data_IF_059422126667
#
_entry.id   IF_059422126667
#
_cell.length_a   1.000
_cell.length_b   1.000
_cell.length_c   1.000
_cell.angle_alpha   90.00
_cell.angle_beta   90.00
_cell.angle_gamma   90.00
#
_symmetry.space_group_name_H-M   'P 1'
#
loop_
_entity.id
_entity.type
_entity.pdbx_description
1 polymer ?
#
# COMPACT_ATOMS: atom_id res chain seq x y z
N UNK A 1 10.67 19.93 37.16
CA UNK A 1 11.68 20.46 35.83
C UNK A 1 12.58 19.82 36.22
N UNK A 2 13.58 19.36 34.73
CA UNK A 2 14.20 18.33 34.86
C UNK A 2 15.38 19.61 34.79
N UNK A 3 15.53 21.01 35.00
CA UNK A 3 16.78 21.27 35.15
C UNK A 3 17.90 21.75 34.33
N UNK A 4 17.13 21.62 32.98
CA UNK A 4 18.25 21.64 31.89
C UNK A 4 18.83 23.06 31.30
N UNK A 5 19.67 23.09 31.63
CA UNK A 5 20.63 24.45 31.31
C UNK A 5 21.95 24.50 30.24
N UNK A 6 22.41 25.18 29.40
CA UNK A 6 23.88 25.32 29.34
C UNK A 6 24.74 26.94 29.75
N UNK A 7 26.10 26.37 29.15
CA UNK A 7 26.80 27.79 29.85
C UNK A 7 27.05 28.25 28.58
N UNK A 8 26.70 30.00 28.38
CA UNK A 8 27.08 30.21 27.18
C UNK A 8 28.97 31.19 27.83
N UNK A 9 29.20 31.81 26.54
CA UNK A 9 30.60 32.37 25.93
C UNK A 9 30.96 33.22 27.35
N UNK A 10 29.93 33.71 27.96
CA UNK A 10 30.63 34.50 29.37
C UNK A 10 30.32 33.54 30.51
N UNK A 11 30.25 32.64 30.46
CA UNK A 11 29.81 31.56 31.67
C UNK A 11 28.63 31.72 32.58
N UNK A 12 27.89 32.51 31.93
CA UNK A 12 26.33 32.56 32.06
C UNK A 12 25.53 31.68 31.90
N UNK A 13 24.69 30.98 33.26
CA UNK A 13 23.66 29.63 32.67
C UNK A 13 22.70 30.51 32.13
N UNK A 14 21.98 29.76 31.21
CA UNK A 14 21.23 30.14 30.47
C UNK A 14 20.21 28.83 30.39
N UNK A 15 18.66 28.74 29.87
CA UNK A 15 17.73 27.61 29.98
C UNK A 15 17.82 27.37 28.58
N UNK A 16 18.04 25.86 28.14
CA UNK A 16 17.85 25.24 26.92
C UNK A 16 16.47 25.35 26.14
N UNK A 17 16.87 26.17 24.85
CA UNK A 17 15.38 26.39 24.11
C UNK A 17 15.29 24.91 23.69
N UNK A 18 13.80 24.32 24.31
CA UNK A 18 13.67 22.73 23.72
C UNK A 18 12.23 22.59 22.89
N UNK A 19 11.92 21.92 21.70
CA UNK A 19 10.78 21.78 21.38
C UNK A 19 10.47 19.76 21.32
N UNK A 20 9.41 20.02 21.65
CA UNK A 20 8.46 18.46 21.04
C UNK A 20 7.71 18.69 20.42
N UNK A 21 7.96 17.74 19.13
CA UNK A 21 6.65 17.30 18.42
C UNK A 21 6.35 15.61 18.42
N UNK A 22 4.87 15.38 17.70
CA UNK A 22 4.85 14.17 17.84
C UNK A 22 3.49 13.81 17.10
N UNK A 23 3.59 12.94 16.31
CA UNK A 23 2.53 12.71 15.01
C UNK A 23 1.98 11.65 15.34
N UNK A 24 0.96 11.75 15.40
CA UNK A 24 0.19 10.63 15.71
C UNK A 24 -0.53 9.89 14.44
N UNK A 25 0.35 8.80 14.41
CA UNK A 25 0.05 7.68 13.48
C UNK A 25 -0.61 6.92 12.72
N UNK A 26 -1.58 6.93 13.86
CA UNK A 26 -3.12 6.06 13.99
C UNK A 26 -3.52 7.08 13.67
N UNK A 27 -3.74 8.42 14.06
CA UNK A 27 -4.60 9.65 13.32
C UNK A 27 -4.49 9.88 12.19
N UNK A 28 -3.49 9.87 11.62
CA UNK A 28 -2.93 10.34 10.41
C UNK A 28 -3.29 9.53 9.54
N UNK A 29 -3.48 7.82 9.57
CA UNK A 29 -4.03 6.69 8.76
C UNK A 29 -5.51 6.97 8.76
N UNK A 30 -6.52 7.18 10.25
CA UNK A 30 -7.84 6.86 10.15
C UNK A 30 -8.08 8.43 8.98
N UNK A 31 -7.60 9.83 9.58
CA UNK A 31 -7.71 10.90 8.36
C UNK A 31 -7.49 10.79 7.10
N UNK A 32 -6.55 9.79 6.34
CA UNK A 32 -6.64 9.49 4.83
C UNK A 32 -7.37 8.80 5.00
N UNK A 33 -7.46 7.59 5.52
CA UNK A 33 -9.08 7.22 5.05
C UNK A 33 -9.84 7.34 5.11
N UNK A 34 -10.46 8.76 6.55
CA UNK A 34 -11.45 9.74 6.07
C UNK A 34 -11.61 10.23 4.86
N UNK A 35 -10.38 10.87 4.46
CA UNK A 35 -10.71 12.23 3.41
C UNK A 35 -10.34 11.11 1.86
N UNK A 36 -9.86 10.29 1.86
CA UNK A 36 -10.09 8.66 0.70
C UNK A 36 -10.30 7.55 0.80
N UNK A 37 -12.08 7.49 0.95
CA UNK A 37 -12.86 6.75 0.86
C UNK A 37 -13.93 6.63 -0.47
N UNK A 38 -14.11 5.83 -0.90
CA UNK A 38 -15.59 5.58 -1.46
C UNK A 38 -16.89 4.87 -0.91
N UNK A 39 -17.89 4.46 -1.33
CA UNK A 39 -18.95 3.83 -0.66
C UNK A 39 -18.52 2.25 -1.26
N UNK A 40 -17.21 1.75 -2.16
CA UNK A 40 -16.90 0.61 -1.61
C UNK A 40 -15.41 -0.12 -0.94
N UNK A 41 -14.96 1.00 -0.19
CA UNK A 41 -13.93 1.04 0.73
C UNK A 41 -13.09 2.01 0.63
N UNK A 42 -12.15 1.75 1.06
CA UNK A 42 -10.50 3.06 1.33
C UNK A 42 -9.89 3.25 0.12
N UNK A 43 -9.59 4.09 -0.61
CA UNK A 43 -8.47 4.25 -1.53
C UNK A 43 -7.29 4.85 -1.01
N UNK A 44 -6.07 4.35 -1.03
CA UNK A 44 -4.71 4.65 -0.94
C UNK A 44 -4.07 5.56 -1.61
N UNK A 45 -3.80 6.71 -0.69
CA UNK A 45 -2.86 7.23 -1.79
C UNK A 45 -1.70 5.91 -1.87
N UNK A 46 -0.34 6.67 -2.89
CA UNK A 46 0.05 5.23 -3.25
C UNK A 46 1.64 5.26 -2.32
N UNK A 47 2.00 6.69 -1.63
CA UNK A 47 3.00 6.55 -0.25
C UNK A 47 2.85 6.06 0.61
N UNK A 48 1.46 5.82 0.79
CA UNK A 48 1.14 5.51 2.12
C UNK A 48 0.29 3.80 2.19
N UNK A 49 0.17 3.41 0.74
CA UNK A 49 -0.22 2.34 0.51
C UNK A 49 0.31 1.19 1.06
N UNK A 50 -0.43 0.24 1.56
CA UNK A 50 0.40 -1.47 2.19
C UNK A 50 1.11 -2.36 1.09
N UNK A 51 -0.10 -2.17 -0.54
CA UNK A 51 0.75 -2.58 -1.59
C UNK A 51 0.31 -1.45 -2.54
N UNK A 52 1.55 -1.48 -4.01
CA UNK A 52 1.15 -0.69 -5.14
C UNK A 52 0.14 -1.72 -5.86
N UNK A 53 0.01 -2.98 -5.87
CA UNK A 53 -0.53 -3.12 -6.62
C UNK A 53 -1.53 -4.92 -6.36
N UNK A 54 -2.37 -4.85 -7.17
CA UNK A 54 -3.02 -5.90 -6.34
C UNK A 54 -3.27 -6.86 -7.48
N UNK A 55 -2.60 -7.95 -8.28
CA UNK A 55 -2.68 -9.17 -8.71
C UNK A 55 -3.70 -10.02 -9.02
N UNK A 56 -4.42 -9.94 -9.86
CA UNK A 56 -6.29 -10.94 -10.09
C UNK A 56 -5.74 -12.08 -10.93
N UNK A 57 -5.41 -13.01 -10.73
CA UNK A 57 -5.23 -14.35 -11.91
C UNK A 57 -7.03 -14.31 -11.70
N UNK A 58 -7.56 -14.95 -12.55
CA UNK A 58 -8.97 -15.80 -12.49
C UNK A 58 -8.95 -16.81 -13.63
N UNK A 59 -9.66 -17.61 -13.36
CA UNK A 59 -9.47 -19.11 -13.56
C UNK A 59 -8.01 -19.52 -13.67
N UNK A 60 -7.39 -19.81 -12.35
CA UNK A 60 -6.14 -20.36 -12.55
C UNK A 60 -5.90 -21.92 -12.94
N UNK A 61 -7.36 -22.33 -12.94
CA UNK A 61 -7.16 -23.79 -13.28
C UNK A 61 -6.34 -24.01 -14.81
N UNK A 62 -6.36 -22.99 -15.56
CA UNK A 62 -5.20 -22.50 -16.41
C UNK A 62 -3.78 -22.43 -16.34
N UNK A 63 -3.14 -23.28 -16.99
CA UNK A 63 -1.82 -23.42 -16.47
C UNK A 63 -1.16 -22.09 -16.95
N UNK A 64 -1.40 -21.73 -17.89
CA UNK A 64 -1.17 -20.16 -18.55
C UNK A 64 -1.64 -18.95 -17.83
N UNK A 65 -2.58 -18.99 -17.51
CA UNK A 65 -2.69 -17.77 -16.52
C UNK A 65 -1.96 -17.52 -15.10
N UNK A 66 -1.47 -18.82 -14.60
CA UNK A 66 -0.50 -18.59 -13.19
C UNK A 66 0.76 -18.93 -13.78
N UNK A 67 1.18 -19.23 -14.93
CA UNK A 67 2.87 -18.55 -15.02
C UNK A 67 2.96 -17.59 -15.29
N UNK A 68 2.01 -16.51 -16.07
CA UNK A 68 2.15 -15.33 -16.65
C UNK A 68 2.01 -14.77 -15.28
N UNK A 69 1.16 -14.72 -14.27
CA UNK A 69 0.22 -14.26 -12.82
C UNK A 69 2.18 -14.47 -12.12
N UNK A 70 2.78 -15.57 -12.16
CA UNK A 70 4.34 -15.79 -11.69
C UNK A 70 4.88 -14.74 -11.75
N UNK A 71 5.46 -14.38 -12.96
CA UNK A 71 6.32 -14.33 -13.91
C UNK A 71 6.19 -12.84 -14.08
N UNK A 72 4.62 -12.19 -14.06
CA UNK A 72 4.43 -10.78 -14.01
C UNK A 72 4.69 -10.08 -12.44
N UNK A 73 4.54 -11.32 -11.45
CA UNK A 73 4.72 -10.76 -10.51
C UNK A 73 6.18 -10.67 -9.61
N UNK A 74 6.96 -11.50 -10.34
CA UNK A 74 8.52 -11.40 -10.25
C UNK A 74 9.17 -9.88 -11.03
N UNK A 75 8.64 -9.71 -11.81
CA UNK A 75 8.80 -8.30 -12.50
C UNK A 75 9.03 -7.25 -12.00
N UNK A 76 7.84 -7.51 -11.48
CA UNK A 76 7.23 -5.91 -10.68
C UNK A 76 7.91 -5.95 -9.28
N UNK A 77 8.05 -6.95 -8.52
CA UNK A 77 8.76 -6.85 -7.67
C UNK A 77 10.32 -6.90 -7.30
N UNK A 78 10.83 -7.19 -8.92
CA UNK A 78 12.47 -6.83 -9.28
C UNK A 78 12.36 -4.69 -9.44
N UNK A 79 11.35 -4.42 -9.71
CA UNK A 79 11.20 -2.82 -9.90
C UNK A 79 10.67 -2.24 -8.68
N UNK A 80 11.26 -2.99 -7.59
CA UNK A 80 10.69 -2.46 -6.28
C UNK A 80 9.09 -1.87 -6.29
N UNK A 81 8.30 -3.17 -6.41
CA UNK A 81 6.93 -2.35 -6.40
C UNK A 81 6.03 -3.86 -5.57
N UNK A 82 5.93 -3.10 -4.30
CA UNK A 82 4.76 -4.40 -3.62
C UNK A 82 3.55 -4.67 -4.13
N UNK A 83 3.73 -5.90 -4.40
CA UNK A 83 2.87 -6.78 -5.18
C UNK A 83 2.07 -7.71 -4.03
N UNK A 84 0.72 -7.74 -4.00
CA UNK A 84 -0.06 -8.86 -3.71
C UNK A 84 -0.85 -9.58 -4.56
N UNK A 85 -0.03 -10.66 -4.83
CA UNK A 85 -0.91 -11.81 -4.78
C UNK A 85 -2.08 -12.18 -5.05
N UNK A 86 -3.35 -12.53 -5.32
CA UNK A 86 -4.45 -13.14 -4.99
C UNK A 86 -4.52 -14.61 -5.92
N UNK A 87 -3.91 -15.09 -5.04
CA UNK A 87 -3.92 -16.82 -5.15
C UNK A 87 -5.09 -17.55 -4.68
N UNK A 88 -6.13 -17.27 -4.46
CA UNK A 88 -7.15 -17.94 -3.90
C UNK A 88 -7.98 -18.43 -4.49
N UNK A 89 -8.46 -19.72 -4.41
CA UNK A 89 -9.35 -20.13 -5.62
C UNK A 89 -10.74 -19.52 -5.27
N UNK A 90 -11.30 -18.45 -5.71
CA UNK A 90 -12.37 -17.78 -5.40
C UNK A 90 -12.79 -17.21 -6.58
N UNK A 91 -14.01 -17.53 -6.55
CA UNK A 91 -14.42 -16.71 -8.05
C UNK A 91 -14.50 -14.71 -8.07
N UNK A 92 -14.37 -14.24 -9.38
CA UNK A 92 -13.91 -13.34 -9.96
C UNK A 92 -14.57 -11.93 -8.92
N UNK A 93 -15.96 -12.18 -8.36
CA UNK A 93 -16.65 -11.39 -8.29
C UNK A 93 -16.11 -10.91 -6.44
N UNK A 94 -15.92 -12.33 -5.93
CA UNK A 94 -15.47 -12.34 -4.27
C UNK A 94 -14.05 -11.53 -4.81
N UNK A 95 -13.20 -12.16 -5.60
CA UNK A 95 -11.71 -11.60 -5.53
C UNK A 95 -11.88 -9.75 -5.61
N UNK A 96 -12.92 -9.08 -6.61
CA UNK A 96 -12.96 -7.80 -7.09
C UNK A 96 -14.11 -7.52 -5.53
N UNK A 97 -14.44 -7.63 -5.27
CA UNK A 97 -15.48 -7.17 -4.05
C UNK A 97 -13.78 -7.09 -2.88
N UNK A 98 -12.98 -7.91 -2.43
CA UNK A 98 -12.33 -7.80 -1.50
C UNK A 98 -11.08 -6.54 -2.06
N UNK A 99 -10.88 -6.52 -3.56
CA UNK A 99 -9.63 -5.73 -4.21
C UNK A 99 -10.35 -4.35 -3.77
N UNK A 100 -11.88 -3.64 -4.24
CA UNK A 100 -12.36 -2.77 -4.25
C UNK A 100 -11.77 -2.52 -2.53
N UNK A 101 -12.57 -3.48 -1.60
CA UNK A 101 -12.81 -3.18 -0.15
C UNK A 101 -11.08 -2.81 0.34
N UNK A 102 -10.08 -3.52 -0.06
CA UNK A 102 -8.54 -2.99 0.45
C UNK A 102 -7.77 -2.12 -0.25
N UNK A 103 -8.53 -1.32 -1.50
CA UNK A 103 -7.96 -0.05 -1.76
C UNK A 103 -6.48 0.44 -2.20
N UNK A 104 -6.48 -0.80 -3.08
CA UNK A 104 -5.00 -1.09 -3.45
C UNK A 104 -5.07 -0.57 -4.78
N UNK A 105 -4.01 0.59 -4.69
CA UNK A 105 -3.91 2.09 -5.61
C UNK A 105 -4.45 1.22 -7.43
N UNK A 106 -3.86 0.02 -7.59
CA UNK A 106 -3.64 -0.61 -9.18
C UNK A 106 -4.17 -1.93 -8.94
N UNK A 107 -4.74 -1.92 -9.95
CA UNK A 107 -5.42 -3.67 -9.88
C UNK A 107 -4.96 -3.80 -11.68
N UNK A 108 -4.68 -5.04 -11.18
CA UNK A 108 -3.92 -5.49 -12.37
C UNK A 108 -4.89 -7.10 -12.82
N UNK A 109 -5.80 -7.52 -14.14
CA UNK A 109 -6.32 -8.64 -14.00
C UNK A 109 -5.74 -9.40 -14.99
N UNK A 110 -5.65 -10.71 -14.85
CA UNK A 110 -4.90 -11.53 -15.39
C UNK A 110 -6.29 -12.51 -15.99
N UNK A 111 -6.61 -12.73 -17.40
CA UNK A 111 -7.96 -13.98 -17.18
C UNK A 111 -7.41 -14.74 -18.65
N UNK A 112 -7.64 -16.14 -19.17
CA UNK A 112 -7.31 -15.90 -20.68
C UNK A 112 -7.82 -15.08 -21.52
N UNK A 113 -8.98 -14.67 -21.76
CA UNK A 113 -9.25 -13.53 -22.75
C UNK A 113 -8.14 -12.33 -22.66
N UNK A 114 -8.07 -11.80 -21.81
CA UNK A 114 -6.64 -10.71 -21.73
C UNK A 114 -5.00 -11.11 -22.22
N UNK A 115 -5.32 -12.51 -21.76
CA UNK A 115 -3.52 -13.13 -22.57
C UNK A 115 -4.06 -12.83 -23.62
N UNK A 116 -4.91 -13.94 -24.68
CA UNK A 116 -5.64 -13.65 -25.89
C UNK A 116 -5.34 -12.63 -26.54
N UNK A 117 -5.57 -11.30 -25.60
CA UNK A 117 -5.73 -10.24 -26.86
C UNK A 117 -4.10 -9.57 -26.31
N UNK A 118 -2.76 -10.44 -25.86
CA UNK A 118 -1.55 -9.69 -25.15
C UNK A 118 -1.38 -8.01 -24.54
N UNK A 119 -3.09 -8.22 -23.73
CA UNK A 119 -3.31 -7.23 -23.06
C UNK A 119 -3.41 -8.12 -21.12
N UNK A 120 -3.04 -6.65 -20.84
CA UNK A 120 -3.26 -7.28 -19.03
C UNK A 120 -4.33 -6.27 -18.60
#
# INVERSE_FOLDING_TARGET
>A
MLGAFFIDEKGTSHPIVMGCYGIGLGRLLAAAIEQYHDDKGIIWPMPIAPYHIYLCPLYREDSKVSEVAENLYAELEAEDLEVLLDDREESPGVKFNDADLLGVPVRVTISPRTLEKGSV
#
